data_IF_495987691877
#
_entry.id   IF_495987691877
#
_cell.length_a   1.000
_cell.length_b   1.000
_cell.length_c   1.000
_cell.angle_alpha   90.00
_cell.angle_beta   90.00
_cell.angle_gamma   90.00
#
_symmetry.space_group_name_H-M   'P 1'
#
loop_
_entity.id
_entity.type
_entity.pdbx_description
1 polymer ?
#
# COMPACT_ATOMS: atom_id res chain seq x y z
N UNK A 1 -58.49 21.76 58.85
CA UNK A 1 -57.84 21.57 60.23
C UNK A 1 -56.47 20.46 59.64
N UNK A 2 -55.38 20.99 59.76
CA UNK A 2 -54.20 21.75 59.79
C UNK A 2 -53.74 21.91 57.99
N UNK A 3 -52.70 22.97 57.94
CA UNK A 3 -52.24 22.75 56.65
C UNK A 3 -50.94 22.16 57.08
N UNK A 4 -49.96 21.26 56.27
CA UNK A 4 -49.06 20.55 55.99
C UNK A 4 -47.45 21.36 55.94
N UNK A 5 -46.32 21.83 57.09
CA UNK A 5 -45.58 22.30 57.23
C UNK A 5 -44.66 21.96 55.52
N UNK A 6 -44.16 23.01 55.19
CA UNK A 6 -43.06 22.99 54.02
C UNK A 6 -41.75 22.46 55.32
N UNK A 7 -41.44 21.68 54.33
CA UNK A 7 -39.73 20.94 54.83
C UNK A 7 -38.35 21.92 54.11
N UNK A 8 -37.71 22.36 55.12
CA UNK A 8 -36.10 23.09 54.94
C UNK A 8 -35.84 22.59 53.47
N UNK A 9 -35.34 22.92 52.98
CA UNK A 9 -34.33 22.78 51.67
C UNK A 9 -33.20 23.24 51.90
N UNK A 10 -31.94 21.77 52.29
CA UNK A 10 -30.52 21.85 53.07
C UNK A 10 -29.62 22.73 51.41
N UNK A 11 -28.96 22.81 51.72
CA UNK A 11 -28.24 23.92 51.05
C UNK A 11 -27.09 22.93 50.05
N UNK A 12 -27.36 23.36 48.58
CA UNK A 12 -26.67 22.43 47.42
C UNK A 12 -25.21 22.30 47.24
N UNK A 13 -24.33 23.09 48.90
CA UNK A 13 -22.89 22.58 48.65
C UNK A 13 -22.04 22.90 49.60
N UNK A 14 -21.62 22.24 50.36
CA UNK A 14 -20.61 21.99 51.15
C UNK A 14 -19.70 23.78 51.90
N UNK A 15 -19.96 24.02 53.31
CA UNK A 15 -18.67 24.99 53.24
C UNK A 15 -17.28 24.87 52.57
N UNK A 16 -17.26 25.97 51.99
CA UNK A 16 -15.61 26.14 51.49
C UNK A 16 -14.77 25.87 52.66
N UNK A 17 -14.71 25.75 53.54
CA UNK A 17 -13.41 25.42 54.67
C UNK A 17 -13.29 23.92 54.21
N UNK A 18 -14.77 22.84 53.98
CA UNK A 18 -14.24 21.29 53.60
C UNK A 18 -14.01 21.29 52.13
N UNK A 19 -14.00 22.13 51.61
CA UNK A 19 -13.68 21.77 50.00
C UNK A 19 -11.88 22.05 49.96
N UNK A 20 -11.60 23.56 50.98
CA UNK A 20 -10.18 23.43 50.82
C UNK A 20 -9.13 22.58 51.16
N UNK A 21 -9.83 21.85 52.58
CA UNK A 21 -9.16 20.70 53.47
C UNK A 21 -9.31 19.08 52.29
N UNK A 22 -10.46 18.84 51.74
CA UNK A 22 -10.57 18.02 50.59
C UNK A 22 -9.35 18.50 49.61
N UNK A 23 -9.28 19.09 48.59
CA UNK A 23 -8.26 20.21 47.66
C UNK A 23 -6.66 19.65 48.23
N UNK A 24 -6.62 20.23 49.92
CA UNK A 24 -5.47 20.25 50.32
C UNK A 24 -4.66 18.10 50.33
N UNK A 25 -5.82 17.55 50.84
CA UNK A 25 -5.42 15.98 50.44
C UNK A 25 -5.41 15.60 49.24
N UNK A 26 -6.38 15.96 48.12
CA UNK A 26 -5.85 15.43 46.91
C UNK A 26 -4.49 15.75 45.80
N UNK A 27 -3.69 17.24 46.91
CA UNK A 27 -2.74 17.91 46.19
C UNK A 27 -1.85 16.88 47.17
N UNK A 28 -1.61 16.20 48.12
CA UNK A 28 -1.11 15.63 49.00
C UNK A 28 -0.97 14.12 48.52
N UNK A 29 -2.05 13.51 47.93
CA UNK A 29 -1.85 12.01 47.78
C UNK A 29 -2.66 11.55 46.59
N UNK A 30 -3.06 12.61 45.78
CA UNK A 30 -3.49 12.18 44.66
C UNK A 30 -5.38 11.43 45.40
N UNK A 31 -5.99 11.03 44.12
CA UNK A 31 -7.05 10.71 44.03
C UNK A 31 -7.65 9.26 44.46
N UNK A 32 -7.74 9.13 46.45
CA UNK A 32 -7.63 7.66 46.41
C UNK A 32 -9.28 7.49 46.44
N UNK A 33 -9.49 6.36 45.89
CA UNK A 33 -10.81 5.64 45.80
C UNK A 33 -11.33 5.58 47.17
N UNK A 34 -12.32 5.79 47.77
CA UNK A 34 -12.41 4.79 49.37
C UNK A 34 -13.14 3.88 48.95
N UNK A 35 -12.76 2.79 49.64
CA UNK A 35 -13.08 1.04 49.91
C UNK A 35 -14.14 1.03 50.43
N UNK A 36 -15.07 0.62 49.80
CA UNK A 36 -16.75 0.39 50.10
C UNK A 36 -17.58 -0.50 49.03
N UNK A 37 -17.89 -1.42 49.49
CA UNK A 37 -18.89 -2.53 49.07
C UNK A 37 -18.64 -3.36 48.10
N UNK A 38 -18.10 -4.76 48.44
CA UNK A 38 -17.96 -6.01 48.26
C UNK A 38 -18.35 -7.02 49.05
N UNK A 39 -20.00 -7.32 48.70
CA UNK A 39 -20.55 -8.42 49.01
C UNK A 39 -19.76 -9.62 48.89
N UNK A 40 -19.66 -10.77 50.25
CA UNK A 40 -18.99 -12.23 50.23
C UNK A 40 -20.39 -12.92 50.23
N UNK A 41 -19.81 -14.19 49.50
CA UNK A 41 -20.93 -15.63 50.06
C UNK A 41 -20.13 -15.72 50.59
N UNK A 42 -20.69 -16.72 51.59
CA UNK A 42 -19.96 -17.64 52.42
C UNK A 42 -19.75 -19.29 51.95
N UNK A 43 -18.59 -19.97 51.98
CA UNK A 43 -18.78 -21.19 51.82
C UNK A 43 -17.70 -22.25 52.43
N UNK A 44 -17.63 -22.53 53.71
CA UNK A 44 -16.69 -23.36 54.82
C UNK A 44 -15.75 -24.19 54.09
N UNK A 45 -14.84 -24.74 54.98
CA UNK A 45 -13.56 -25.60 54.38
C UNK A 45 -13.73 -27.04 54.64
N UNK A 46 -12.80 -27.81 53.63
CA UNK A 46 -11.76 -28.43 53.63
C UNK A 46 -10.78 -29.06 53.15
N UNK A 47 -10.04 -28.78 53.29
CA UNK A 47 -8.36 -30.00 52.79
C UNK A 47 -7.93 -29.79 51.74
N UNK A 48 -6.89 -29.08 51.10
CA UNK A 48 -5.53 -29.63 51.29
C UNK A 48 -4.76 -30.63 49.53
N UNK A 49 -4.54 -29.33 48.97
CA UNK A 49 -3.38 -29.56 47.93
C UNK A 49 -3.53 -27.98 47.27
N UNK A 50 -2.12 -27.52 47.81
CA UNK A 50 -1.35 -26.22 47.47
C UNK A 50 -1.12 -25.65 46.20
N UNK A 51 -1.97 -25.09 45.34
CA UNK A 51 -1.54 -24.50 44.20
C UNK A 51 -1.37 -23.60 44.51
N UNK A 52 -0.02 -22.15 44.46
CA UNK A 52 0.20 -21.17 44.37
C UNK A 52 -0.40 -20.03 43.53
N UNK A 53 -1.69 -19.76 43.75
CA UNK A 53 -1.84 -18.90 42.96
C UNK A 53 -1.51 -17.85 42.97
N UNK A 54 -0.41 -17.17 42.02
CA UNK A 54 -0.18 -15.99 41.99
C UNK A 54 -0.97 -15.08 41.59
N UNK A 55 -0.76 -14.09 41.98
CA UNK A 55 -1.60 -12.71 42.06
C UNK A 55 -1.36 -11.93 40.40
N UNK A 56 -2.92 -11.71 40.16
CA UNK A 56 -2.61 -11.20 38.35
C UNK A 56 -1.42 -10.01 38.00
N UNK A 57 -0.93 -9.30 39.15
CA UNK A 57 -0.04 -8.48 39.09
C UNK A 57 1.27 -8.60 39.02
N UNK A 58 1.56 -10.25 39.81
CA UNK A 58 3.06 -10.48 39.81
C UNK A 58 3.04 -11.63 38.25
N UNK A 59 2.08 -12.64 37.59
CA UNK A 59 1.77 -13.00 36.67
C UNK A 59 1.56 -12.45 35.63
N UNK A 60 1.23 -10.94 35.56
CA UNK A 60 1.86 -9.84 34.55
C UNK A 60 3.57 -9.56 34.37
N UNK A 61 4.13 -9.43 35.62
CA UNK A 61 5.17 -8.37 35.92
C UNK A 61 5.99 -9.95 35.14
N UNK A 62 5.56 -11.07 35.14
CA UNK A 62 6.18 -12.67 35.12
C UNK A 62 6.18 -12.58 33.24
N UNK A 63 5.42 -12.38 33.13
CA UNK A 63 5.07 -12.29 31.72
C UNK A 63 6.15 -11.09 30.99
N UNK A 64 5.93 -9.93 31.46
CA UNK A 64 7.04 -9.08 30.78
C UNK A 64 8.38 -9.37 30.88
N UNK A 65 8.47 -10.00 32.35
CA UNK A 65 10.11 -10.16 32.49
C UNK A 65 11.06 -10.91 31.49
N UNK A 66 9.47 -12.33 30.77
CA UNK A 66 10.00 -13.77 30.56
C UNK A 66 10.28 -12.97 28.82
N UNK A 67 9.25 -11.97 28.28
CA UNK A 67 9.09 -11.26 27.14
C UNK A 67 10.88 -10.88 26.88
N UNK A 68 10.94 -9.81 28.15
CA UNK A 68 12.28 -9.04 27.99
C UNK A 68 13.52 -10.17 27.87
N UNK A 69 13.15 -11.36 28.23
CA UNK A 69 14.47 -12.34 28.20
C UNK A 69 14.63 -12.72 26.87
N UNK A 70 13.39 -13.28 26.24
CA UNK A 70 13.31 -13.56 24.83
C UNK A 70 13.87 -12.59 24.05
N UNK A 71 14.12 -11.44 24.18
CA UNK A 71 14.21 -10.38 22.96
C UNK A 71 15.88 -10.02 23.33
N UNK A 72 15.98 -10.29 24.26
CA UNK A 72 17.53 -10.50 24.90
C UNK A 72 18.78 -11.68 24.32
N UNK A 73 18.01 -12.32 24.29
CA UNK A 73 18.41 -13.81 23.02
C UNK A 73 18.41 -13.55 22.25
N UNK A 74 17.97 -12.83 21.26
CA UNK A 74 17.33 -12.61 19.82
C UNK A 74 18.76 -11.86 19.16
N UNK A 75 19.35 -11.30 19.64
CA UNK A 75 20.62 -10.32 19.15
C UNK A 75 21.57 -11.14 18.45
N UNK A 76 22.19 -11.57 17.20
CA UNK A 76 23.18 -11.34 16.72
C UNK A 76 24.07 -10.29 16.04
N UNK A 77 24.87 -9.32 16.07
CA UNK A 77 25.82 -8.19 16.29
C UNK A 77 25.54 -8.27 14.77
N UNK A 78 24.97 -6.99 14.52
CA UNK A 78 25.84 -5.63 13.65
C UNK A 78 24.68 -5.11 13.19
N UNK A 79 24.82 -3.40 13.69
CA UNK A 79 24.94 -2.23 13.30
C UNK A 79 23.68 -2.26 12.36
N UNK A 80 23.20 -0.93 13.33
CA UNK A 80 22.53 -0.08 12.78
C UNK A 80 20.76 0.60 12.35
N UNK A 81 19.94 1.11 13.28
CA UNK A 81 19.24 1.75 12.68
C UNK A 81 17.94 1.46 11.83
N UNK A 82 16.88 1.26 12.60
CA UNK A 82 15.59 1.82 12.72
C UNK A 82 14.79 2.73 11.95
N UNK A 83 13.27 2.86 11.66
CA UNK A 83 12.19 2.08 12.23
C UNK A 83 10.68 2.33 11.64
N UNK A 84 9.90 1.79 11.58
CA UNK A 84 9.27 1.31 12.28
C UNK A 84 7.83 0.72 11.64
N UNK A 85 7.57 -0.70 11.97
CA UNK A 85 6.74 -1.46 11.04
C UNK A 85 5.88 -2.15 12.31
N UNK A 86 4.59 -2.21 12.77
CA UNK A 86 3.41 -2.44 13.87
C UNK A 86 3.04 -3.86 13.06
N UNK A 87 3.37 -4.93 13.95
CA UNK A 87 3.21 -6.33 13.65
C UNK A 87 1.63 -7.17 13.69
N UNK A 88 0.99 -6.98 12.90
CA UNK A 88 -0.52 -7.29 12.94
C UNK A 88 -0.84 -8.91 13.14
N UNK A 89 -1.19 -9.40 13.56
CA UNK A 89 -1.28 -10.84 14.10
C UNK A 89 -2.47 -11.28 12.67
N UNK A 90 -2.00 -12.38 11.71
CA UNK A 90 -2.55 -12.95 10.84
C UNK A 90 -3.72 -13.91 11.43
N UNK A 91 -5.29 -13.40 11.29
CA UNK A 91 -6.30 -14.25 11.26
C UNK A 91 -5.94 -14.95 9.76
N UNK A 92 -6.26 -16.20 9.64
CA UNK A 92 -6.63 -17.15 8.11
C UNK A 92 -7.70 -17.18 8.07
N UNK A 93 -8.45 -16.56 7.53
CA UNK A 93 -9.49 -16.66 6.91
C UNK A 93 -9.72 -18.02 6.03
N UNK A 94 -10.63 -19.24 6.34
CA UNK A 94 -10.42 -20.67 5.47
C UNK A 94 -11.84 -20.10 4.46
N UNK A 95 -11.11 -19.59 3.45
CA UNK A 95 -12.13 -19.72 1.79
C UNK A 95 -12.48 -20.86 1.31
N UNK A 96 -12.85 -21.72 1.88
CA UNK A 96 -13.33 -22.94 0.68
C UNK A 96 -14.14 -22.45 -0.66
N UNK A 97 -13.49 -21.39 -1.64
CA UNK A 97 -14.25 -21.25 -2.89
C UNK A 97 -13.94 -22.31 -3.85
N UNK A 98 -14.91 -23.18 -3.94
CA UNK A 98 -14.91 -23.83 -5.72
C UNK A 98 -15.60 -23.16 -6.40
N UNK A 99 -14.07 -22.63 -7.46
CA UNK A 99 -14.65 -21.73 -8.67
C UNK A 99 -14.89 -22.71 -9.42
N UNK A 100 -16.02 -22.98 -9.58
CA UNK A 100 -16.77 -22.97 -11.04
C UNK A 100 -17.01 -21.43 -11.54
N UNK A 101 -16.55 -20.79 -12.29
CA UNK A 101 -17.18 -19.74 -13.08
C UNK A 101 -16.52 -19.78 -14.46
N UNK A 102 -17.58 -20.50 -15.11
CA UNK A 102 -17.53 -20.06 -16.34
C UNK A 102 -19.07 -18.98 -16.24
N UNK A 103 -18.63 -17.62 -16.20
CA UNK A 103 -19.54 -16.48 -17.09
C UNK A 103 -18.91 -14.87 -17.11
N UNK A 104 -19.00 -14.60 -18.34
CA UNK A 104 -18.75 -13.67 -18.79
C UNK A 104 -19.80 -12.43 -18.08
N UNK A 105 -19.23 -11.88 -16.73
CA UNK A 105 -20.03 -10.35 -16.43
C UNK A 105 -19.27 -9.50 -15.90
N UNK A 106 -19.63 -8.25 -16.79
CA UNK A 106 -19.42 -6.85 -16.91
C UNK A 106 -19.57 -6.78 -15.56
N UNK A 107 -18.49 -6.82 -14.42
CA UNK A 107 -18.31 -6.17 -13.33
C UNK A 107 -18.56 -4.86 -12.75
N UNK A 108 -19.80 -4.30 -12.95
CA UNK A 108 -20.03 -2.95 -12.11
C UNK A 108 -19.58 -2.69 -11.10
N UNK A 109 -18.86 -1.42 -10.85
CA UNK A 109 -18.40 -0.79 -9.56
C UNK A 109 -19.72 -0.68 -8.81
N UNK A 110 -19.27 -1.89 -8.01
CA UNK A 110 -19.60 -1.78 -6.25
C UNK A 110 -18.08 -0.78 -5.65
N UNK A 111 -19.20 0.34 -5.05
CA UNK A 111 -18.14 0.91 -4.01
C UNK A 111 -18.48 1.03 -2.67
N UNK A 112 -17.09 -0.27 -2.44
CA UNK A 112 -16.62 -0.34 -1.33
C UNK A 112 -15.63 0.15 -0.75
N UNK A 113 -15.10 1.00 -0.63
CA UNK A 113 -14.31 1.63 0.21
C UNK A 113 -13.95 0.33 1.04
N UNK A 114 -12.91 -0.21 1.32
CA UNK A 114 -11.92 -1.27 2.15
C UNK A 114 -11.15 -0.38 2.75
N UNK A 115 -11.93 0.78 3.62
CA UNK A 115 -10.96 1.22 4.64
C UNK A 115 -10.81 -0.18 5.42
N UNK A 116 -9.55 -0.43 5.82
CA UNK A 116 -9.24 -1.61 6.37
C UNK A 116 -9.82 -0.74 7.89
N UNK A 117 -10.77 -1.19 8.56
CA UNK A 117 -11.15 -1.43 9.62
C UNK A 117 -11.06 -2.32 10.63
N UNK A 118 -9.92 -1.59 11.55
CA UNK A 118 -9.00 -2.76 12.23
C UNK A 118 -10.54 -2.78 13.27
N UNK A 119 -10.95 -4.27 13.04
CA UNK A 119 -12.62 -4.30 14.18
C UNK A 119 -11.56 -4.99 15.46
N UNK A 120 -11.66 -4.20 16.38
CA UNK A 120 -11.03 -4.02 17.78
C UNK A 120 -11.85 -5.49 18.16
N UNK A 121 -11.24 -6.56 18.12
CA UNK A 121 -11.91 -7.67 18.47
C UNK A 121 -11.95 -8.07 20.59
N UNK A 122 -12.70 -7.94 21.05
CA UNK A 122 -12.79 -8.12 22.69
C UNK A 122 -12.65 -9.47 22.74
N UNK A 123 -11.33 -9.76 23.82
CA UNK A 123 -11.02 -10.75 24.64
C UNK A 123 -11.82 -11.69 24.58
N UNK A 124 -13.21 -11.79 25.10
CA UNK A 124 -13.93 -12.71 25.02
C UNK A 124 -14.66 -13.11 23.96
N UNK A 125 -14.59 -12.80 23.10
CA UNK A 125 -14.76 -13.33 21.57
C UNK A 125 -13.75 -13.81 20.66
N UNK A 126 -12.56 -13.46 21.07
CA UNK A 126 -11.18 -14.19 20.83
C UNK A 126 -11.15 -16.05 21.09
N UNK A 127 -11.17 -15.70 22.70
CA UNK A 127 -11.73 -16.97 23.54
C UNK A 127 -12.80 -18.14 23.14
N UNK A 128 -14.37 -17.16 23.16
CA UNK A 128 -15.41 -18.09 21.90
C UNK A 128 -15.00 -18.86 20.77
N UNK A 129 -14.14 -17.85 19.82
CA UNK A 129 -13.76 -18.60 18.66
C UNK A 129 -12.43 -19.28 18.81
N UNK A 130 -12.17 -19.78 19.72
CA UNK A 130 -10.69 -20.77 19.93
C UNK A 130 -11.37 -22.07 20.01
N UNK A 131 -12.69 -21.92 20.72
CA UNK A 131 -13.03 -23.01 21.46
C UNK A 131 -14.28 -23.08 20.11
N UNK A 132 -14.53 -23.10 19.28
CA UNK A 132 -15.49 -23.28 18.60
C UNK A 132 -14.89 -23.81 17.37
N UNK A 133 -12.91 -23.54 17.58
CA UNK A 133 -12.17 -24.07 16.15
C UNK A 133 -12.16 -25.38 16.84
N UNK A 134 -12.29 -26.80 15.99
CA UNK A 134 -12.40 -27.78 15.87
C UNK A 134 -11.03 -28.48 16.60
N UNK A 135 -10.87 -29.26 17.62
CA UNK A 135 -9.15 -29.45 18.16
C UNK A 135 -8.38 -30.57 17.45
N UNK A 136 -8.74 -30.51 16.12
CA UNK A 136 -8.34 -31.72 15.20
C UNK A 136 -7.77 -30.89 14.05
N UNK A 137 -7.23 -30.31 14.32
CA UNK A 137 -6.07 -29.33 13.37
C UNK A 137 -4.75 -29.58 13.28
N UNK A 138 -4.88 -31.23 12.60
CA UNK A 138 -4.18 -32.01 11.97
C UNK A 138 -3.94 -30.94 10.74
N UNK A 139 -2.16 -30.86 11.12
CA UNK A 139 -1.30 -30.17 10.39
C UNK A 139 -1.99 -29.10 9.52
N UNK A 140 -2.54 -27.82 8.90
CA UNK A 140 -2.99 -27.21 8.27
C UNK A 140 -2.58 -27.38 6.55
N UNK A 141 -2.07 -28.39 6.04
CA UNK A 141 -0.99 -28.70 5.10
C UNK A 141 -1.90 -27.70 3.80
N UNK A 142 -0.72 -26.88 3.33
CA UNK A 142 -1.47 -25.44 2.31
C UNK A 142 -1.45 -26.77 1.01
N UNK A 143 -2.22 -26.16 0.07
CA UNK A 143 -2.37 -26.44 -1.19
C UNK A 143 -1.30 -26.84 -2.17
N UNK A 144 0.12 -25.95 -1.81
CA UNK A 144 1.18 -25.93 -1.69
C UNK A 144 2.14 -27.00 -1.24
N UNK A 145 1.82 -27.47 -0.23
CA UNK A 145 2.10 -29.16 0.14
C UNK A 145 1.42 -29.61 -0.18
N UNK A 146 0.72 -29.97 -0.31
CA UNK A 146 -0.19 -31.24 -1.14
C UNK A 146 0.15 -31.73 -2.42
N UNK A 147 0.48 -30.32 -3.34
CA UNK A 147 0.77 -30.45 -4.74
C UNK A 147 2.14 -31.05 -4.50
N UNK A 148 3.21 -30.30 -3.69
CA UNK A 148 4.49 -31.47 -3.35
C UNK A 148 4.56 -32.82 -3.21
N UNK A 149 3.48 -33.04 -2.31
CA UNK A 149 3.30 -34.39 -1.52
C UNK A 149 2.86 -34.99 -2.70
N UNK A 150 1.54 -34.94 -3.50
CA UNK A 150 1.62 -35.36 -4.94
C UNK A 150 2.62 -36.04 -6.16
N UNK A 151 3.23 -35.10 -5.96
CA UNK A 151 4.38 -34.68 -6.90
C UNK A 151 5.66 -35.97 -6.58
N UNK A 152 5.90 -35.98 -5.14
CA UNK A 152 7.13 -36.82 -4.29
C UNK A 152 6.73 -38.19 -4.43
N UNK A 153 5.21 -38.43 -4.62
CA UNK A 153 4.68 -39.81 -4.17
C UNK A 153 5.52 -40.79 -5.19
N UNK A 154 6.62 -40.55 -6.32
CA UNK A 154 7.19 -40.92 -7.14
C UNK A 154 8.77 -41.00 -6.37
N UNK A 155 9.23 -40.68 -5.58
CA UNK A 155 10.21 -40.47 -4.88
C UNK A 155 10.94 -39.70 -3.12
N UNK A 156 11.09 -40.28 -2.77
CA UNK A 156 10.83 -39.98 -1.37
C UNK A 156 12.11 -38.73 -0.80
N UNK A 157 11.91 -37.51 -1.52
CA UNK A 157 12.41 -36.40 -0.65
C UNK A 157 11.58 -35.30 -0.58
N UNK A 158 11.48 -34.62 0.71
CA UNK A 158 10.89 -33.35 0.72
C UNK A 158 11.37 -31.95 0.13
N UNK A 159 10.27 -31.73 -1.16
CA UNK A 159 10.64 -31.11 -1.83
C UNK A 159 10.52 -29.59 -1.27
N UNK A 160 10.38 -29.25 0.10
CA UNK A 160 10.16 -27.90 1.15
C UNK A 160 11.99 -27.89 1.71
N UNK A 161 12.46 -28.57 1.47
CA UNK A 161 14.03 -28.65 1.65
C UNK A 161 14.63 -28.06 0.96
N UNK A 162 15.41 -26.68 0.48
CA UNK A 162 16.13 -26.06 -0.39
C UNK A 162 16.83 -26.26 -0.16
N UNK A 163 18.12 -26.86 -0.86
CA UNK A 163 19.61 -27.27 -0.06
C UNK A 163 19.95 -26.20 -0.84
N UNK A 164 20.85 -25.67 0.57
CA UNK A 164 21.59 -24.16 0.52
C UNK A 164 23.03 -24.87 -0.33
N UNK A 165 22.66 -24.69 -1.24
CA UNK A 165 24.18 -24.77 -2.57
C UNK A 165 24.28 -23.36 -2.82
N UNK A 166 25.84 -23.06 -2.76
CA UNK A 166 26.21 -21.74 -3.74
C UNK A 166 25.90 -21.09 -4.87
N UNK A 167 24.85 -20.58 -4.88
CA UNK A 167 24.67 -20.15 -6.47
C UNK A 167 25.79 -18.94 -6.86
N UNK A 168 25.74 -18.92 -8.47
CA UNK A 168 27.04 -17.98 -8.62
C UNK A 168 25.91 -16.56 -8.54
N UNK A 169 26.80 -15.88 -8.46
CA UNK A 169 25.74 -14.01 -8.32
C UNK A 169 25.55 -13.86 -9.11
N UNK A 170 26.22 -14.33 -10.48
CA UNK A 170 26.47 -13.39 -11.70
C UNK A 170 25.35 -14.15 -12.80
N UNK A 171 25.11 -15.76 -12.50
CA UNK A 171 24.29 -16.43 -13.11
C UNK A 171 23.34 -17.22 -12.37
N UNK A 172 22.82 -17.46 -11.55
CA UNK A 172 21.87 -17.76 -10.47
C UNK A 172 20.99 -19.31 -11.14
N UNK A 173 21.45 -20.28 -11.29
CA UNK A 173 20.49 -21.21 -11.98
C UNK A 173 19.23 -21.56 -11.15
N UNK A 174 18.13 -21.71 -11.57
CA UNK A 174 16.69 -21.60 -10.82
C UNK A 174 16.38 -22.57 -10.30
N UNK A 175 16.96 -23.59 -11.12
CA UNK A 175 17.00 -25.53 -10.67
C UNK A 175 17.85 -25.64 -9.68
N UNK A 176 19.13 -24.86 -9.57
CA UNK A 176 19.85 -25.43 -8.11
C UNK A 176 19.79 -25.73 -7.06
N UNK A 177 19.62 -27.13 -6.76
CA UNK A 177 18.82 -27.38 -5.31
C UNK A 177 17.48 -27.55 -5.11
N UNK A 178 17.02 -27.50 -6.07
CA UNK A 178 15.56 -28.11 -6.46
C UNK A 178 14.91 -29.22 -6.86
N UNK A 179 14.02 -29.77 -6.64
CA UNK A 179 13.67 -31.87 -6.77
C UNK A 179 13.82 -31.41 -8.56
N UNK A 180 14.01 -32.52 -9.45
CA UNK A 180 14.28 -32.64 -10.28
C UNK A 180 13.10 -32.82 -10.85
N UNK A 181 12.31 -33.62 -10.27
CA UNK A 181 10.71 -33.68 -10.33
C UNK A 181 9.98 -31.87 -10.56
N UNK A 182 10.18 -31.67 -9.72
CA UNK A 182 9.45 -29.35 -9.62
C UNK A 182 9.92 -29.46 -10.71
N UNK A 183 11.30 -29.57 -11.11
CA UNK A 183 12.21 -28.55 -11.82
C UNK A 183 11.33 -28.81 -13.61
N UNK A 184 11.83 -30.29 -13.59
CA UNK A 184 9.67 -31.01 -14.85
C UNK A 184 8.89 -30.19 -15.02
N UNK A 185 8.46 -30.48 -14.04
CA UNK A 185 6.72 -29.69 -13.99
C UNK A 185 6.89 -28.26 -14.11
N UNK A 186 7.80 -27.37 -13.75
CA UNK A 186 7.98 -25.99 -13.85
C UNK A 186 8.09 -25.68 -15.00
N UNK A 187 9.02 -26.60 -15.92
CA UNK A 187 9.78 -26.40 -17.56
C UNK A 187 9.04 -26.82 -18.51
N UNK A 188 7.84 -28.04 -18.08
CA UNK A 188 6.32 -28.14 -18.85
C UNK A 188 5.24 -26.97 -18.50
N UNK A 189 5.28 -26.54 -17.51
CA UNK A 189 4.60 -25.16 -17.56
C UNK A 189 4.35 -23.91 -18.08
N UNK A 190 5.73 -23.88 -18.38
CA UNK A 190 6.48 -22.57 -19.42
C UNK A 190 5.86 -23.25 -20.71
N UNK A 191 6.38 -24.20 -20.92
CA UNK A 191 5.37 -24.44 -22.36
C UNK A 191 4.51 -24.13 -22.87
N UNK A 192 3.82 -24.67 -21.57
CA UNK A 192 2.23 -24.19 -21.70
C UNK A 192 1.83 -22.80 -22.00
N UNK A 193 2.25 -21.85 -21.14
CA UNK A 193 1.99 -20.54 -21.03
C UNK A 193 2.53 -20.15 -22.17
N UNK A 194 3.17 -20.23 -23.09
CA UNK A 194 3.78 -19.93 -24.39
C UNK A 194 2.47 -20.05 -25.57
N UNK A 195 1.97 -21.00 -25.06
CA UNK A 195 0.34 -21.39 -26.03
C UNK A 195 -0.58 -20.60 -25.53
N UNK A 196 -0.82 -20.67 -24.37
CA UNK A 196 -2.08 -20.02 -23.85
C UNK A 196 -2.66 -19.00 -23.87
N UNK A 197 -4.45 -19.36 -24.44
CA UNK A 197 -4.66 -18.02 -24.60
C UNK A 197 -5.92 -17.88 -24.16
N UNK A 198 -6.88 -18.87 -23.38
CA UNK A 198 -8.20 -19.08 -22.54
C UNK A 198 -8.40 -20.18 -21.88
N UNK A 199 -9.22 -20.72 -21.01
CA UNK A 199 -9.24 -21.23 -19.77
C UNK A 199 -8.69 -21.10 -18.51
N UNK A 200 -8.74 -21.86 -17.63
CA UNK A 200 -8.37 -21.93 -16.24
C UNK A 200 -6.71 -22.47 -16.26
N UNK A 201 -6.13 -21.55 -15.59
CA UNK A 201 -4.41 -21.63 -15.03
C UNK A 201 -4.33 -23.26 -14.00
N UNK A 202 -3.18 -23.81 -14.70
CA UNK A 202 -2.59 -25.22 -14.02
C UNK A 202 -2.44 -24.41 -12.26
N UNK A 203 -3.33 -25.32 -10.83
CA UNK A 203 -2.80 -25.50 -9.71
C UNK A 203 -1.72 -24.72 -9.85
N UNK A 204 -0.59 -25.48 -10.01
CA UNK A 204 0.72 -25.46 -9.94
C UNK A 204 1.15 -24.12 -9.96
N UNK A 205 0.57 -23.31 -11.18
CA UNK A 205 0.72 -22.38 -11.05
C UNK A 205 0.44 -21.05 -10.47
N UNK A 206 -0.95 -21.37 -9.95
CA UNK A 206 -2.06 -20.81 -9.12
C UNK A 206 -1.40 -20.52 -7.74
N UNK A 207 -0.13 -21.40 -7.17
CA UNK A 207 0.34 -21.88 -5.85
C UNK A 207 1.51 -20.59 -5.96
N UNK A 208 2.20 -20.39 -6.88
CA UNK A 208 3.36 -19.94 -7.08
C UNK A 208 3.33 -18.21 -5.91
N UNK A 209 2.49 -17.83 -6.05
CA UNK A 209 2.69 -16.78 -5.13
C UNK A 209 2.75 -16.63 -3.52
N UNK A 210 2.52 -17.99 -3.18
CA UNK A 210 2.50 -18.62 -2.13
C UNK A 210 3.57 -19.55 -1.46
N UNK A 211 4.40 -19.33 -2.40
CA UNK A 211 6.04 -20.19 -2.14
C UNK A 211 6.74 -19.64 -1.64
N UNK A 212 7.74 -19.66 -0.69
CA UNK A 212 8.97 -18.92 -0.21
C UNK A 212 9.55 -18.70 -0.92
N UNK A 213 10.14 -19.74 -2.04
CA UNK A 213 11.07 -19.51 -3.22
C UNK A 213 9.75 -18.78 -4.66
N UNK A 214 8.97 -18.25 -4.52
CA UNK A 214 8.31 -17.93 -6.00
C UNK A 214 8.65 -17.81 -7.15
N UNK A 215 9.99 -16.52 -6.46
CA UNK A 215 10.84 -15.87 -7.66
C UNK A 215 11.29 -17.16 -8.38
N UNK A 216 12.56 -18.01 -8.02
CA UNK A 216 12.70 -19.11 -8.34
C UNK A 216 11.97 -19.83 -9.31
N UNK A 217 10.82 -20.13 -8.79
CA UNK A 217 9.36 -21.31 -9.29
C UNK A 217 9.22 -20.63 -10.59
N UNK A 218 8.62 -19.39 -10.45
CA UNK A 218 8.56 -18.40 -11.67
C UNK A 218 9.51 -18.31 -12.78
N UNK A 219 10.58 -18.25 -12.14
CA UNK A 219 12.15 -18.36 -13.06
C UNK A 219 12.30 -19.72 -14.22
N UNK A 220 11.85 -20.40 -13.39
CA UNK A 220 11.92 -22.03 -14.23
C UNK A 220 10.64 -22.01 -15.16
N UNK A 221 9.54 -21.26 -15.41
CA UNK A 221 8.66 -21.13 -16.30
C UNK A 221 8.70 -20.33 -17.66
N UNK A 222 10.01 -19.93 -17.93
CA UNK A 222 10.17 -18.83 -19.03
C UNK A 222 9.39 -17.61 -18.96
N UNK A 223 9.14 -16.52 -18.20
CA UNK A 223 8.21 -15.54 -18.35
C UNK A 223 8.37 -14.22 -19.33
N UNK A 224 9.96 -14.80 -20.05
CA UNK A 224 10.51 -14.13 -21.38
C UNK A 224 9.15 -14.65 -22.38
N UNK A 225 9.07 -15.98 -22.54
CA UNK A 225 8.38 -17.09 -23.39
C UNK A 225 7.29 -17.06 -23.22
N UNK A 226 6.22 -16.00 -22.48
CA UNK A 226 4.67 -16.02 -22.33
C UNK A 226 3.67 -15.31 -23.19
N UNK A 227 3.00 -16.04 -23.81
CA UNK A 227 2.05 -15.27 -24.80
C UNK A 227 1.45 -14.14 -23.68
N UNK A 228 0.81 -12.82 -24.48
CA UNK A 228 0.10 -12.03 -23.51
C UNK A 228 -0.66 -12.06 -22.86
N UNK A 229 -1.90 -13.38 -23.13
CA UNK A 229 -2.96 -13.73 -22.48
C UNK A 229 -2.40 -14.27 -21.01
N UNK A 230 -1.23 -15.17 -20.99
CA UNK A 230 -0.73 -16.06 -20.10
C UNK A 230 -0.12 -14.70 -19.21
N UNK A 231 0.56 -13.81 -19.84
CA UNK A 231 1.22 -12.46 -18.75
C UNK A 231 -0.21 -11.96 -18.09
N UNK A 232 -1.30 -11.31 -18.93
CA UNK A 232 -2.29 -11.05 -17.96
C UNK A 232 -2.94 -11.71 -17.14
N UNK A 233 -3.71 -13.22 -17.26
CA UNK A 233 -3.89 -13.97 -16.34
C UNK A 233 -2.61 -14.33 -15.39
N UNK A 234 -1.56 -14.39 -15.15
CA UNK A 234 -0.58 -14.23 -14.25
C UNK A 234 -1.06 -12.99 -13.24
N UNK A 235 -1.08 -11.80 -13.77
CA UNK A 235 -0.79 -10.23 -13.42
C UNK A 235 -2.24 -10.53 -12.49
N UNK A 236 -3.12 -10.55 -13.00
CA UNK A 236 -4.78 -11.08 -12.02
C UNK A 236 -4.40 -11.42 -10.69
N UNK A 237 -3.48 -13.02 -11.23
CA UNK A 237 -3.82 -13.74 -9.58
C UNK A 237 -2.66 -13.81 -9.04
N UNK A 238 -1.13 -12.69 -9.28
CA UNK A 238 0.04 -12.70 -8.91
C UNK A 238 -0.51 -11.15 -7.91
N UNK A 239 -0.69 -10.22 -8.49
CA UNK A 239 -0.96 -9.11 -7.85
C UNK A 239 -2.36 -9.28 -6.79
N UNK A 240 -3.11 -10.04 -6.74
CA UNK A 240 -4.02 -10.39 -5.39
C UNK A 240 -3.48 -11.05 -4.10
N UNK A 241 -2.41 -12.04 -4.74
CA UNK A 241 -2.40 -12.78 -3.51
C UNK A 241 -0.64 -12.63 -3.59
N UNK A 242 0.04 -11.81 -4.05
CA UNK A 242 1.31 -11.35 -3.73
C UNK A 242 1.40 -10.21 -2.14
N UNK A 243 2.37 -10.27 -1.55
CA UNK A 243 2.54 -8.99 -0.91
C UNK A 243 3.21 -8.05 -1.41
N UNK A 244 2.99 -6.74 -1.50
CA UNK A 244 3.56 -5.85 -2.39
C UNK A 244 4.76 -5.41 -2.37
N UNK A 245 5.98 -5.85 -1.67
CA UNK A 245 7.10 -6.57 -2.27
C UNK A 245 7.30 -7.02 -3.26
N UNK A 246 6.77 -8.40 -3.22
CA UNK A 246 6.62 -9.49 -4.08
C UNK A 246 6.29 -8.87 -5.44
N UNK A 247 5.12 -8.55 -5.11
CA UNK A 247 3.91 -7.94 -6.38
C UNK A 247 5.15 -6.71 -6.72
N UNK A 248 6.04 -5.53 -6.47
CA UNK A 248 6.91 -5.16 -6.98
C UNK A 248 8.38 -5.38 -8.22
N UNK A 249 8.70 -6.87 -7.36
CA UNK A 249 9.25 -7.48 -8.59
C UNK A 249 8.88 -8.08 -9.06
N UNK A 250 7.80 -8.92 -9.30
CA UNK A 250 7.50 -9.38 -10.39
C UNK A 250 6.90 -8.36 -11.45
N UNK A 251 6.33 -6.93 -10.97
CA UNK A 251 6.14 -6.02 -11.77
C UNK A 251 7.12 -5.23 -12.32
N UNK A 252 8.27 -5.15 -12.08
CA UNK A 252 9.46 -4.56 -12.47
C UNK A 252 10.46 -6.00 -13.50
N UNK A 253 10.34 -7.04 -13.08
CA UNK A 253 11.22 -8.00 -13.72
C UNK A 253 10.30 -8.72 -14.60
N UNK A 254 9.41 -8.85 -14.58
CA UNK A 254 8.40 -9.65 -15.30
C UNK A 254 7.75 -8.88 -16.31
N UNK A 255 6.76 -8.19 -16.04
CA UNK A 255 5.91 -7.69 -16.94
C UNK A 255 6.01 -6.49 -17.40
N UNK A 256 7.33 -5.31 -16.17
CA UNK A 256 7.66 -4.28 -17.38
C UNK A 256 8.63 -4.67 -18.59
N UNK A 257 9.29 -5.63 -18.46
CA UNK A 257 10.10 -6.28 -19.84
C UNK A 257 9.15 -6.53 -20.65
N UNK A 258 8.61 -7.15 -20.33
CA UNK A 258 7.67 -8.02 -21.70
C UNK A 258 6.62 -6.87 -22.55
N UNK A 259 6.38 -5.57 -21.80
CA UNK A 259 5.79 -4.30 -22.28
C UNK A 259 6.62 -3.45 -23.02
N UNK A 260 7.88 -3.51 -22.24
CA UNK A 260 8.95 -2.81 -23.41
C UNK A 260 9.72 -3.26 -24.67
N UNK A 261 9.11 -4.42 -24.67
CA UNK A 261 9.42 -5.14 -25.56
C UNK A 261 8.42 -5.07 -26.71
N UNK A 262 7.18 -5.51 -26.17
CA UNK A 262 6.31 -5.38 -27.20
C UNK A 262 5.91 -4.23 -28.26
N UNK A 263 5.83 -3.24 -27.03
CA UNK A 263 5.82 -1.70 -27.44
C UNK A 263 7.31 -1.10 -28.65
N UNK A 264 8.39 -1.84 -27.94
CA UNK A 264 9.74 -1.79 -29.11
C UNK A 264 9.49 -2.38 -30.01
N UNK A 265 8.68 -3.64 -30.59
CA UNK A 265 8.60 -3.95 -31.69
C UNK A 265 7.27 -3.55 -32.61
N UNK A 266 6.14 -3.99 -31.99
CA UNK A 266 4.85 -3.02 -32.51
C UNK A 266 4.52 -1.69 -32.65
N UNK A 267 5.30 -1.24 -31.69
CA UNK A 267 4.99 0.31 -31.90
C UNK A 267 3.42 0.65 -31.06
N UNK A 268 2.60 -0.14 -30.87
CA UNK A 268 1.47 -0.12 -29.82
C UNK A 268 1.47 -1.38 -29.09
N UNK A 269 0.34 -1.18 -27.83
CA UNK A 269 0.95 -2.23 -27.10
C UNK A 269 -0.14 -3.13 -27.00
N UNK A 270 -0.29 -4.86 -27.30
CA UNK A 270 -0.96 -5.49 -27.29
C UNK A 270 -2.27 -5.25 -26.03
N UNK A 271 -3.66 -5.99 -26.40
CA UNK A 271 -4.52 -5.21 -25.38
C UNK A 271 -4.79 -6.88 -24.04
N UNK A 272 -4.13 -7.53 -24.38
CA UNK A 272 -3.87 -7.77 -22.91
C UNK A 272 -2.74 -8.05 -22.32
N UNK A 273 -1.85 -6.88 -22.83
CA UNK A 273 -0.75 -5.94 -21.83
C UNK A 273 -1.20 -4.91 -21.05
N UNK A 274 -2.14 -4.25 -22.18
CA UNK A 274 -3.04 -3.17 -21.35
C UNK A 274 -3.78 -3.48 -19.75
N UNK A 275 -4.58 -4.42 -20.07
CA UNK A 275 -5.27 -5.12 -19.38
C UNK A 275 -4.63 -6.17 -18.15
N UNK A 276 -3.40 -5.95 -18.25
CA UNK A 276 -2.60 -6.49 -16.99
C UNK A 276 -2.26 -5.32 -16.07
N UNK A 277 -1.77 -4.14 -17.12
CA UNK A 277 -1.56 -3.31 -16.03
C UNK A 277 -2.31 -2.78 -15.48
N UNK A 278 -3.66 -3.04 -16.05
CA UNK A 278 -4.81 -2.42 -15.45
C UNK A 278 -4.88 -3.07 -13.48
N UNK A 279 -4.78 -4.47 -13.98
CA UNK A 279 -4.60 -5.32 -12.89
C UNK A 279 -3.35 -5.07 -12.04
N UNK A 280 -2.27 -4.34 -12.38
CA UNK A 280 -1.34 -4.16 -11.82
C UNK A 280 -1.47 -2.83 -10.92
N UNK A 281 -2.36 -1.41 -11.05
CA UNK A 281 -2.92 -0.84 -10.30
C UNK A 281 -3.58 -0.87 -9.17
N UNK A 282 -4.55 -2.02 -9.23
CA UNK A 282 -4.75 -2.82 -7.56
C UNK A 282 -4.04 -2.58 -6.45
N UNK A 283 -2.67 -2.66 -6.89
CA UNK A 283 -1.29 -2.58 -5.83
C UNK A 283 -0.75 -1.07 -6.29
N UNK A 284 -0.98 -0.28 -6.08
CA UNK A 284 -0.71 1.14 -6.93
C UNK A 284 1.07 1.29 -6.61
N UNK A 285 1.40 1.01 -5.04
CA UNK A 285 2.51 1.25 -4.23
C UNK A 285 3.79 0.27 -4.90
N UNK A 286 3.16 -0.78 -5.57
CA UNK A 286 3.92 -1.66 -6.04
C UNK A 286 4.21 -1.19 -7.80
N UNK A 287 3.04 -0.99 -8.01
CA UNK A 287 3.03 -0.17 -9.76
C UNK A 287 3.97 1.05 -10.01
N UNK A 288 3.91 2.11 -8.94
CA UNK A 288 4.77 3.03 -8.99
C UNK A 288 6.23 3.11 -9.34
N UNK A 289 6.53 2.03 -8.14
CA UNK A 289 7.63 0.90 -7.63
C UNK A 289 8.60 0.54 -9.25
N UNK A 290 7.74 -0.38 -9.61
CA UNK A 290 8.19 -1.63 -9.96
C UNK A 290 7.80 -1.08 -11.92
N UNK A 291 6.88 -0.47 -12.41
CA UNK A 291 6.61 -0.11 -13.27
C UNK A 291 6.78 1.66 -13.74
N UNK A 292 6.65 2.50 -13.24
CA UNK A 292 6.50 4.22 -13.72
C UNK A 292 8.09 4.17 -13.02
N UNK A 293 8.49 4.43 -12.28
CA UNK A 293 9.74 4.79 -11.69
C UNK A 293 10.88 4.20 -12.19
N UNK A 294 11.25 3.09 -12.45
CA UNK A 294 12.19 2.08 -13.47
C UNK A 294 12.06 2.44 -15.33
N UNK A 295 10.81 2.65 -15.42
CA UNK A 295 10.93 3.33 -16.49
C UNK A 295 11.22 4.68 -16.81
N UNK A 296 11.20 5.32 -16.08
CA UNK A 296 11.55 6.90 -15.92
C UNK A 296 13.11 7.25 -15.60
N UNK A 297 13.69 6.52 -14.63
CA UNK A 297 15.27 6.10 -14.47
C UNK A 297 16.07 5.64 -15.58
N UNK A 298 15.81 4.42 -16.22
CA UNK A 298 16.15 3.67 -17.70
C UNK A 298 15.64 4.09 -18.64
N UNK A 299 15.32 5.27 -19.12
CA UNK A 299 15.10 5.82 -20.25
C UNK A 299 13.53 5.58 -20.93
N UNK A 300 12.49 6.10 -20.50
CA UNK A 300 11.51 6.12 -21.17
C UNK A 300 11.30 6.59 -22.33
N UNK A 301 10.39 5.93 -22.98
CA UNK A 301 10.10 6.90 -24.55
C UNK A 301 9.13 7.43 -24.22
N UNK A 302 8.71 8.68 -24.84
CA UNK A 302 7.35 9.07 -25.26
C UNK A 302 6.06 8.61 -25.40
N UNK A 303 6.21 7.65 -26.51
CA UNK A 303 5.11 6.15 -26.97
C UNK A 303 4.77 5.04 -25.21
N UNK A 304 5.91 4.94 -24.37
CA UNK A 304 5.42 4.06 -23.68
C UNK A 304 4.99 5.08 -22.58
N UNK A 305 5.29 6.11 -22.64
CA UNK A 305 4.77 7.17 -21.13
C UNK A 305 3.39 7.29 -21.72
N UNK A 306 3.13 7.48 -22.84
CA UNK A 306 1.68 7.83 -23.71
C UNK A 306 0.52 6.76 -23.39
N UNK A 307 1.03 5.58 -23.71
CA UNK A 307 0.47 4.35 -23.05
C UNK A 307 0.24 4.04 -21.55
N UNK A 308 1.02 3.87 -20.82
CA UNK A 308 0.99 3.94 -19.46
C UNK A 308 0.31 4.94 -18.38
N UNK A 309 0.53 6.43 -18.87
CA UNK A 309 -0.40 7.40 -18.44
C UNK A 309 -1.82 7.24 -18.58
N UNK A 310 -2.46 6.60 -19.89
CA UNK A 310 -3.52 6.68 -20.15
C UNK A 310 -3.86 5.70 -19.45
N UNK A 311 -3.45 4.71 -18.64
CA UNK A 311 -4.01 3.79 -17.83
C UNK A 311 -4.21 4.44 -16.89
N UNK A 312 -3.13 4.98 -16.26
CA UNK A 312 -3.06 5.73 -14.93
C UNK A 312 -4.18 7.02 -14.74
N UNK A 313 -4.68 7.54 -16.03
CA UNK A 313 -5.63 8.38 -16.42
C UNK A 313 -7.06 8.08 -15.74
N UNK A 314 -7.33 6.48 -16.44
CA UNK A 314 -8.17 6.02 -16.07
C UNK A 314 -8.71 5.70 -15.14
N UNK A 315 -7.91 5.09 -14.41
CA UNK A 315 -7.53 4.24 -13.11
C UNK A 315 -7.94 4.96 -11.66
N UNK A 316 -8.67 4.22 -10.66
CA UNK A 316 -8.48 5.03 -9.61
C UNK A 316 -7.54 5.27 -9.31
N UNK A 317 -6.96 6.14 -8.54
CA UNK A 317 -5.25 5.63 -7.70
C UNK A 317 -5.29 6.10 -6.20
N UNK A 318 -5.39 5.57 -5.14
CA UNK A 318 -5.37 6.50 -3.91
C UNK A 318 -4.60 7.86 -3.22
N UNK A 319 -4.87 8.81 -3.02
CA UNK A 319 -4.15 9.66 -2.84
C UNK A 319 -3.24 9.92 -2.03
N UNK A 320 -2.64 8.70 -1.49
CA UNK A 320 -1.39 8.86 -0.37
C UNK A 320 -0.41 8.11 -1.62
N UNK A 321 -0.45 7.07 -2.56
CA UNK A 321 0.24 7.06 -3.35
C UNK A 321 0.54 7.47 -4.76
N UNK A 322 -0.35 8.83 -5.11
CA UNK A 322 -0.36 9.67 -6.44
C UNK A 322 1.06 10.98 -5.77
N UNK A 323 0.62 10.93 -4.74
CA UNK A 323 1.39 12.47 -3.11
C UNK A 323 2.26 11.22 -3.68
N UNK A 324 2.94 10.57 -3.19
CA UNK A 324 4.51 9.83 -3.28
C UNK A 324 4.88 9.68 -4.26
N UNK A 325 4.19 9.44 -5.41
CA UNK A 325 4.67 9.45 -6.69
C UNK A 325 4.70 10.78 -7.73
N UNK A 326 4.05 12.23 -7.24
CA UNK A 326 4.41 13.28 -7.42
C UNK A 326 5.90 13.84 -6.80
N UNK A 327 6.09 13.74 -5.85
CA UNK A 327 7.37 14.08 -4.89
C UNK A 327 7.82 13.59 -5.56
N UNK A 328 8.31 11.70 -5.84
CA UNK A 328 9.52 11.18 -6.34
C UNK A 328 10.16 11.47 -8.08
N UNK A 329 9.09 11.62 -8.73
CA UNK A 329 8.88 12.08 -10.12
C UNK A 329 9.78 13.75 -10.25
N UNK A 330 9.50 14.47 -8.95
CA UNK A 330 9.12 16.42 -9.15
C UNK A 330 10.81 15.98 -8.74
N UNK A 331 11.40 15.20 -7.94
CA UNK A 331 13.06 15.23 -7.79
C UNK A 331 13.45 14.96 -9.04
N UNK A 332 13.63 14.11 -9.83
CA UNK A 332 13.73 12.74 -10.93
C UNK A 332 14.27 14.24 -11.46
N UNK A 333 15.43 13.41 -12.43
CA UNK A 333 16.09 14.46 -13.76
C UNK A 333 15.18 14.37 -14.88
N UNK A 334 14.75 15.53 -15.00
CA UNK A 334 14.05 15.67 -16.55
C UNK A 334 13.81 15.25 -17.30
N UNK A 335 13.00 14.79 -18.05
CA UNK A 335 12.78 14.52 -19.07
C UNK A 335 11.33 14.60 -19.51
N UNK A 336 11.12 14.31 -20.89
CA UNK A 336 9.62 14.63 -21.12
C UNK A 336 8.33 13.80 -20.52
N UNK A 337 8.87 12.50 -20.80
CA UNK A 337 8.22 11.50 -20.00
C UNK A 337 7.36 12.33 -18.46
N UNK A 338 8.27 12.76 -17.39
CA UNK A 338 7.98 13.22 -16.36
C UNK A 338 6.77 14.15 -16.00
N UNK A 339 7.33 15.03 -17.57
CA UNK A 339 6.07 15.85 -17.38
C UNK A 339 4.54 15.68 -17.81
N UNK A 340 4.79 14.55 -18.80
CA UNK A 340 2.98 13.80 -18.94
C UNK A 340 3.18 12.86 -17.56
N UNK A 341 3.19 12.33 -16.71
CA UNK A 341 3.02 11.89 -15.47
C UNK A 341 2.42 12.58 -14.42
N UNK A 342 3.46 13.68 -14.38
CA UNK A 342 3.05 14.78 -13.63
C UNK A 342 1.61 15.60 -13.96
N UNK A 343 1.35 15.81 -14.98
CA UNK A 343 -0.12 16.29 -15.70
C UNK A 343 -0.75 15.62 -15.20
N UNK A 344 -0.70 14.09 -15.59
CA UNK A 344 -1.84 13.06 -15.64
C UNK A 344 -2.06 13.09 -14.03
N UNK A 345 -1.27 12.57 -13.24
CA UNK A 345 -1.46 12.63 -11.65
C UNK A 345 -2.41 14.02 -11.62
N UNK A 346 -1.78 15.24 -11.72
CA UNK A 346 -2.57 16.52 -10.97
C UNK A 346 -3.91 16.32 -11.51
N UNK A 347 -4.18 16.26 -13.04
CA UNK A 347 -5.53 15.74 -13.65
C UNK A 347 -6.35 15.27 -13.00
N UNK A 348 -6.17 14.24 -12.18
CA UNK A 348 -6.79 13.60 -11.05
C UNK A 348 -7.39 14.74 -9.77
N UNK A 349 -7.31 15.76 -9.66
CA UNK A 349 -7.80 16.78 -8.94
C UNK A 349 -7.51 15.97 -7.90
N UNK A 350 -6.82 15.67 -7.31
CA UNK A 350 -6.22 15.17 -5.72
C UNK A 350 -6.39 16.37 -4.78
N UNK A 351 -6.67 16.11 -3.65
CA UNK A 351 -6.29 17.17 -2.34
C UNK A 351 -4.89 17.06 -1.72
N UNK A 352 -4.11 17.40 -2.59
CA UNK A 352 -2.75 17.60 -2.23
C UNK A 352 -2.01 17.91 -1.08
N UNK A 353 -1.24 17.49 0.00
CA UNK A 353 -0.43 17.84 0.98
C UNK A 353 0.22 18.56 0.66
N UNK A 354 -0.01 19.84 1.45
CA UNK A 354 1.18 21.32 0.51
C UNK A 354 2.35 20.98 0.85
N UNK A 355 2.95 19.74 1.48
CA UNK A 355 4.78 19.12 0.98
C UNK A 355 4.61 18.66 -0.38
N UNK A 356 3.80 18.28 -1.60
CA UNK A 356 3.97 17.63 -2.65
C UNK A 356 3.76 19.00 -3.70
N UNK A 357 2.60 19.91 -3.24
CA UNK A 357 2.26 21.16 -3.62
C UNK A 357 3.48 22.32 -3.83
N UNK A 358 4.52 22.44 -2.73
CA UNK A 358 5.69 22.87 -2.29
C UNK A 358 6.90 22.10 -3.32
N UNK A 359 6.82 21.10 -3.52
CA UNK A 359 8.05 20.53 -4.02
C UNK A 359 8.01 20.87 -5.68
N UNK A 360 6.19 20.22 -5.98
CA UNK A 360 5.72 20.70 -7.29
C UNK A 360 6.29 22.18 -8.00
N UNK A 361 5.84 23.44 -6.97
CA UNK A 361 6.74 24.43 -7.21
C UNK A 361 7.93 24.48 -7.33
N UNK A 362 8.79 24.10 -6.24
CA UNK A 362 10.34 24.35 -6.74
C UNK A 362 10.85 23.30 -7.80
N UNK A 363 10.32 22.07 -7.91
CA UNK A 363 10.44 21.41 -9.70
C UNK A 363 9.75 22.28 -10.64
N UNK A 364 9.25 23.65 -10.83
CA UNK A 364 8.62 23.69 -11.86
C UNK A 364 10.08 24.60 -11.91
N UNK A 365 10.86 25.58 -10.56
CA UNK A 365 11.59 26.66 -10.90
C UNK A 365 12.98 25.99 -10.97
N UNK A 366 12.94 25.02 -10.53
CA UNK A 366 14.51 24.42 -10.67
C UNK A 366 14.71 24.54 -12.34
N UNK A 367 13.71 23.81 -12.54
CA UNK A 367 13.40 23.20 -14.33
C UNK A 367 14.21 24.59 -15.51
N UNK A 368 13.18 25.76 -15.23
CA UNK A 368 13.46 26.43 -15.56
C UNK A 368 14.65 27.33 -15.62
N UNK A 369 15.40 27.18 -14.51
CA UNK A 369 16.79 27.41 -13.99
C UNK A 369 17.71 26.65 -14.77
N UNK A 370 17.63 25.47 -14.66
CA UNK A 370 18.54 24.54 -14.88
C UNK A 370 18.68 23.93 -16.15
N UNK A 371 17.05 23.51 -16.85
CA UNK A 371 17.37 23.24 -18.04
C UNK A 371 18.33 23.41 -19.21
N UNK A 372 18.88 22.25 -19.60
CA UNK A 372 19.83 22.21 -20.74
C UNK A 372 19.61 20.97 -21.52
N UNK A 373 19.58 21.14 -23.18
CA UNK A 373 19.51 20.61 -24.08
C UNK A 373 20.31 19.29 -24.07
N UNK A 374 19.85 17.92 -23.56
CA UNK A 374 20.67 17.00 -23.74
C UNK A 374 21.28 16.50 -24.42
N UNK A 375 21.20 16.34 -26.02
CA UNK A 375 21.59 16.29 -27.39
C UNK A 375 22.03 17.41 -28.20
N UNK A 376 23.01 17.37 -29.07
CA UNK A 376 23.23 17.95 -29.75
C UNK A 376 21.98 18.35 -31.03
N UNK A 377 20.78 19.21 -31.05
CA UNK A 377 19.50 19.53 -31.70
C UNK A 377 18.75 19.53 -31.23
N UNK A 378 18.50 19.37 -30.12
CA UNK A 378 17.76 19.54 -28.74
C UNK A 378 17.39 21.29 -28.87
N UNK A 379 16.13 21.47 -28.89
CA UNK A 379 15.53 23.30 -28.71
C UNK A 379 16.18 23.44 -27.30
N UNK A 380 17.21 24.66 -26.60
CA UNK A 380 17.44 24.94 -25.12
C UNK A 380 15.81 25.72 -24.67
N UNK A 381 14.96 25.45 -25.50
CA UNK A 381 13.72 25.73 -24.86
C UNK A 381 12.95 24.39 -24.43
N UNK A 382 12.22 24.98 -23.33
CA UNK A 382 11.69 23.55 -22.65
C UNK A 382 10.77 23.32 -23.61
N UNK A 383 9.78 21.85 -23.61
CA UNK A 383 9.04 21.13 -23.97
C UNK A 383 7.98 21.79 -23.88
N UNK A 384 6.43 21.78 -24.93
CA UNK A 384 5.37 22.56 -24.80
C UNK A 384 4.77 20.74 -23.34
N UNK A 385 5.14 20.15 -23.31
CA UNK A 385 4.63 19.05 -22.41
C UNK A 385 4.49 19.28 -21.27
N UNK A 386 6.09 20.48 -20.82
CA UNK A 386 6.45 21.02 -19.63
C UNK A 386 4.80 22.40 -19.15
N UNK A 387 5.22 23.48 -19.70
CA UNK A 387 4.45 24.32 -20.46
C UNK A 387 2.28 23.31 -19.54
N UNK A 388 2.54 22.77 -20.31
CA UNK A 388 1.01 22.05 -20.20
C UNK A 388 1.00 21.36 -18.90
N UNK A 389 1.88 21.06 -18.17
CA UNK A 389 1.77 20.22 -17.14
C UNK A 389 1.94 21.46 -15.70
N UNK A 390 2.63 22.48 -16.15
CA UNK A 390 2.35 23.41 -14.84
C UNK A 390 1.66 24.32 -15.59
N UNK A 391 0.28 24.69 -16.46
CA UNK A 391 -0.54 25.11 -16.81
C UNK A 391 -1.63 24.26 -15.77
N UNK A 392 -1.55 23.18 -16.25
CA UNK A 392 -2.84 21.81 -15.70
C UNK A 392 -2.51 21.99 -13.61
N UNK A 393 -0.83 22.46 -13.21
CA UNK A 393 -0.94 22.65 -11.34
C UNK A 393 -1.70 23.61 -11.49
N UNK A 394 -1.29 24.87 -11.98
CA UNK A 394 -2.01 26.00 -11.36
C UNK A 394 -3.25 26.19 -11.74
N UNK A 395 -3.82 25.50 -12.58
CA UNK A 395 -5.34 25.63 -12.96
C UNK A 395 -6.50 24.89 -11.64
N UNK A 396 -5.33 24.00 -10.88
CA UNK A 396 -6.00 23.17 -10.12
C UNK A 396 -5.81 23.72 -8.99
N UNK A 397 -4.32 23.70 -8.05
CA UNK A 397 -3.65 24.50 -7.07
C UNK A 397 -3.03 25.32 -7.37
N UNK A 398 -3.15 26.88 -7.91
CA UNK A 398 -3.08 27.99 -7.71
C UNK A 398 -3.48 28.65 -6.36
N UNK A 399 -4.70 28.39 -6.08
CA UNK A 399 -5.49 28.92 -4.60
C UNK A 399 -5.02 27.91 -3.46
N UNK A 400 -4.03 26.97 -3.58
CA UNK A 400 -2.68 26.59 -2.29
C UNK A 400 -1.39 27.21 -2.42
N UNK A 401 -1.33 28.31 -3.22
CA UNK A 401 0.09 28.48 -2.99
C UNK A 401 0.46 29.74 -2.49
N UNK A 402 1.49 30.05 -1.59
CA UNK A 402 1.54 31.37 -0.91
C UNK A 402 1.93 32.38 -1.78
N UNK A 403 2.14 33.29 -1.20
CA UNK A 403 2.28 34.78 -2.20
C UNK A 403 3.92 34.58 -3.13
N UNK A 404 4.62 34.05 -2.22
CA UNK A 404 5.90 34.54 -2.84
C UNK A 404 5.99 32.63 -3.78
N UNK A 405 5.39 31.62 -3.65
CA UNK A 405 5.22 30.68 -4.49
C UNK A 405 4.86 31.30 -5.71
N UNK A 406 3.50 31.95 -5.92
CA UNK A 406 3.06 32.82 -7.01
C UNK A 406 4.08 33.75 -7.70
N UNK A 407 4.64 34.12 -7.07
CA UNK A 407 5.67 35.68 -7.76
C UNK A 407 6.67 34.76 -7.96
N UNK A 408 7.31 33.54 -7.66
CA UNK A 408 8.18 33.08 -8.47
C UNK A 408 7.91 32.07 -9.19
N UNK A 409 6.72 31.94 -9.82
CA UNK A 409 6.12 30.49 -10.43
C UNK A 409 5.99 31.83 -11.91
N UNK A 410 5.08 33.09 -11.42
CA UNK A 410 5.40 34.46 -12.64
C UNK A 410 6.24 34.46 -12.89
N UNK A 411 7.49 34.57 -12.39
CA UNK A 411 9.02 34.78 -12.88
C UNK A 411 9.60 33.66 -13.51
N UNK A 412 8.86 32.22 -13.28
CA UNK A 412 9.31 31.31 -14.28
C UNK A 412 8.87 31.40 -15.79
N UNK A 413 7.46 31.32 -15.64
CA UNK A 413 6.66 32.34 -16.72
C UNK A 413 7.28 33.54 -17.70
N UNK A 414 7.93 34.51 -16.84
CA UNK A 414 8.61 35.28 -17.38
C UNK A 414 9.82 34.79 -18.20
N UNK A 415 10.57 34.15 -17.81
CA UNK A 415 11.87 33.25 -17.77
C UNK A 415 11.72 32.73 -19.26
N UNK A 416 10.71 31.95 -18.89
CA UNK A 416 10.90 30.50 -20.02
C UNK A 416 9.03 30.85 -20.56
N UNK A 417 9.01 32.00 -21.38
CA UNK A 417 7.48 32.38 -22.11
C UNK A 417 7.09 31.11 -23.09
N UNK A 418 5.80 31.12 -23.01
CA UNK A 418 5.10 30.30 -24.25
C UNK A 418 4.10 30.86 -24.43
N UNK A 419 4.04 31.29 -26.02
CA UNK A 419 3.04 32.49 -26.71
C UNK A 419 1.73 31.47 -26.13
N UNK A 420 1.06 30.94 -26.25
CA UNK A 420 -0.62 30.46 -25.94
C UNK A 420 -0.73 30.29 -24.62
N UNK A 421 0.20 29.07 -24.12
CA UNK A 421 0.05 28.88 -22.38
C UNK A 421 0.53 29.54 -21.94
N UNK A 422 1.29 30.51 -21.42
CA UNK A 422 2.10 31.09 -20.55
C UNK A 422 1.00 32.31 -20.48
N UNK A 423 0.45 33.30 -21.06
CA UNK A 423 -0.74 33.71 -20.82
C UNK A 423 -1.83 33.70 -19.71
N UNK A 424 -1.92 32.12 -20.06
CA UNK A 424 -3.44 31.77 -19.33
C UNK A 424 -2.78 31.07 -17.83
N UNK A 425 -1.49 30.50 -17.95
CA UNK A 425 -0.90 30.66 -16.65
C UNK A 425 -0.92 31.75 -16.27
N UNK A 426 -0.64 32.62 -15.68
CA UNK A 426 -0.90 33.97 -15.76
C UNK A 426 -1.52 34.57 -15.29
N UNK A 427 -2.62 34.19 -15.86
CA UNK A 427 -4.03 34.44 -15.85
C UNK A 427 -4.82 33.93 -14.58
N UNK A 428 -4.56 32.20 -14.23
CA UNK A 428 -4.86 31.43 -13.53
C UNK A 428 -4.45 31.97 -11.88
N UNK A 429 -2.51 31.60 -12.15
CA UNK A 429 -1.96 32.53 -11.17
C UNK A 429 -2.39 34.23 -10.10
N UNK A 430 -2.39 34.73 -11.28
CA UNK A 430 -3.03 36.54 -10.86
C UNK A 430 -4.74 36.45 -10.06
N UNK A 431 -5.71 35.77 -10.41
CA UNK A 431 -6.86 35.57 -10.44
C UNK A 431 -7.30 34.33 -9.22
N UNK A 432 -6.13 33.57 -8.45
CA UNK A 432 -6.54 32.60 -8.35
C UNK A 432 -6.47 33.75 -6.36
N UNK A 433 -6.83 33.17 -5.52
CA UNK A 433 -7.11 33.88 -3.71
C UNK A 433 -5.51 32.77 -3.38
N UNK A 434 -4.87 33.32 -2.37
CA UNK A 434 -3.66 32.59 -1.52
C UNK A 434 -3.99 31.90 -0.85
N UNK A 435 -3.26 30.80 -0.79
CA UNK A 435 -3.13 29.63 0.65
C UNK A 435 -3.66 30.66 2.20
N UNK A 436 -4.86 29.60 1.91
CA UNK A 436 -5.66 29.80 3.46
C UNK A 436 -6.61 30.96 3.70
N UNK A 437 -6.32 32.44 2.62
CA UNK A 437 -7.69 33.09 2.53
C UNK A 437 -8.82 32.84 2.03
N UNK A 438 -10.25 33.03 2.49
CA UNK A 438 -11.28 32.89 2.08
C UNK A 438 -11.82 32.36 0.67
N UNK A 439 -11.81 31.24 0.16
CA UNK A 439 -11.86 30.62 -1.05
C UNK A 439 -13.72 31.61 -1.37
N UNK A 440 -13.84 32.36 -2.06
CA UNK A 440 -15.01 32.71 -2.39
C UNK A 440 -15.65 31.24 -3.21
N UNK A 441 -16.95 31.14 -2.78
CA UNK A 441 -17.29 29.77 -3.73
C UNK A 441 -17.82 29.94 -4.76
N UNK A 442 -17.59 29.84 -6.44
CA UNK A 442 -18.42 29.80 -7.08
C UNK A 442 -19.48 29.80 -6.75
N UNK A 443 -20.55 30.73 -7.33
CA UNK A 443 -22.25 31.22 -6.82
C UNK A 443 -22.58 29.61 -6.63
N UNK A 444 -22.95 29.77 -5.73
CA UNK A 444 -24.60 28.27 -5.63
C UNK A 444 -25.88 28.92 -6.47
N UNK A 445 -26.64 27.49 -7.14
CA UNK A 445 -27.49 27.33 -7.73
C UNK A 445 -28.26 29.31 -7.84
N UNK A 446 -28.55 29.47 -8.40
CA UNK A 446 -29.06 30.38 -9.27
C UNK A 446 -30.64 29.51 -8.74
N UNK A 447 -31.51 30.08 -7.70
CA UNK A 447 -32.90 29.97 -7.39
C UNK A 447 -34.03 30.23 -8.47
N UNK A 448 -33.84 30.08 -9.53
CA UNK A 448 -35.51 30.46 -10.12
C UNK A 448 -36.26 30.38 -9.61
N UNK A 449 -36.12 31.59 -9.07
CA UNK A 449 -37.95 32.50 -8.28
C UNK A 449 -39.20 32.34 -9.57
#
# INVERSE_FOLDING_TARGET
MPRAQKQVQKPRHDPLFVQLNEDEVEAKYGRISQPGKRKKPHKSEDNDAGDVILDSKTSRKIFELARNQQDELEMPDDEEETSDGGKGTSFTQLRSHSVDEDEEEDLAYDDTEEAEEEFEIDEEDLHTLGALLPANTSERRTLADVIFAKLDNAEGNAAAAIQKVEQDRERPDPALGLNPTVVEAYTKLGLFLHKYKSGPLPKLFKVIPSLPAWARMLALTSPENWSPHACRAATRIFISNMKPAQAQLFLGVVLLDAIREDIGQNKKLNVQYYEALKRALYKPGAFFKGIIFPMLDQGCTLKEAAIVASILARTKVPVLHASAALLRIAEMDYSGPNSLFIRVLIDKKFELPYKVVDALVFHFIRLSNTYKAKFRGDSEKLPVLWHQSLLVFCQRYASDLTPDQKDALLDVVRATPHPQIGPEIRRELVNSVVRGAPRTQPDGDVVMS
#
